data_IF_855554477589
#
_entry.id   IF_855554477589
#
_cell.length_a   1.000
_cell.length_b   1.000
_cell.length_c   1.000
_cell.angle_alpha   90.00
_cell.angle_beta   90.00
_cell.angle_gamma   90.00
#
_symmetry.space_group_name_H-M   'P 1'
#
loop_
_entity.id
_entity.type
_entity.pdbx_description
1 polymer ?
#
# COMPACT_ATOMS: atom_id res chain seq x y z
N UNK A 1 -31.56 57.38 -14.39
CA UNK A 1 -30.13 57.34 -14.70
C UNK A 1 -29.49 56.23 -14.45
N UNK A 2 -29.73 55.70 -15.67
CA UNK A 2 -29.00 54.20 -16.07
C UNK A 2 -27.47 54.61 -16.05
N UNK A 3 -26.64 53.65 -15.24
CA UNK A 3 -24.88 53.44 -15.85
C UNK A 3 -25.04 52.19 -16.07
N UNK A 4 -24.92 52.29 -17.56
CA UNK A 4 -24.33 50.91 -18.26
C UNK A 4 -23.07 50.57 -18.40
N UNK A 5 -21.93 49.65 -18.05
CA UNK A 5 -21.14 49.51 -17.68
C UNK A 5 -20.63 48.53 -19.12
N UNK A 6 -19.37 49.13 -20.01
CA UNK A 6 -19.58 48.03 -21.41
C UNK A 6 -18.14 47.44 -21.28
N UNK A 7 -18.03 46.63 -21.94
CA UNK A 7 -16.83 45.88 -22.43
C UNK A 7 -16.74 44.31 -21.73
N UNK A 8 -17.18 43.38 -21.97
CA UNK A 8 -16.27 41.96 -22.40
C UNK A 8 -14.92 41.73 -23.48
N UNK A 9 -14.34 41.15 -23.02
CA UNK A 9 -13.61 40.19 -23.84
C UNK A 9 -12.07 40.12 -23.15
N UNK A 10 -11.90 39.46 -21.78
CA UNK A 10 -10.91 38.31 -21.42
C UNK A 10 -10.65 37.30 -20.66
N UNK A 11 -12.05 37.32 -19.69
CA UNK A 11 -11.80 36.31 -18.44
C UNK A 11 -12.89 35.40 -19.17
N UNK A 12 -13.16 34.85 -20.12
CA UNK A 12 -13.50 33.90 -20.73
C UNK A 12 -12.84 32.45 -21.40
N UNK A 13 -11.59 32.30 -20.76
CA UNK A 13 -10.67 30.90 -20.82
C UNK A 13 -11.60 30.07 -19.37
N UNK A 14 -12.05 29.14 -20.25
CA UNK A 14 -12.36 28.22 -19.57
C UNK A 14 -11.04 26.89 -19.44
N UNK A 15 -10.93 27.57 -17.98
CA UNK A 15 -9.60 26.24 -17.55
C UNK A 15 -10.01 24.95 -17.86
N UNK A 16 -10.77 24.59 -18.80
CA UNK A 16 -10.84 23.29 -19.65
C UNK A 16 -9.38 22.72 -20.27
N UNK A 17 -8.30 22.84 -19.04
CA UNK A 17 -7.33 22.18 -19.24
C UNK A 17 -7.50 20.73 -20.03
N UNK A 18 -7.76 20.50 -21.34
CA UNK A 18 -7.79 18.89 -21.60
C UNK A 18 -6.40 18.23 -20.90
N UNK A 19 -6.42 17.28 -20.01
CA UNK A 19 -5.33 16.71 -20.02
C UNK A 19 -5.64 15.77 -20.21
N UNK A 20 -5.10 15.65 -21.13
CA UNK A 20 -4.60 14.79 -22.23
C UNK A 20 -3.05 14.01 -21.88
N UNK A 21 -2.55 13.77 -20.74
CA UNK A 21 -1.26 13.23 -19.91
C UNK A 21 -2.32 11.61 -20.14
N UNK A 22 -2.04 10.65 -20.25
CA UNK A 22 -1.99 9.00 -20.41
C UNK A 22 -1.19 8.79 -18.91
N UNK A 23 -2.28 8.96 -17.99
CA UNK A 23 -1.74 8.68 -16.58
C UNK A 23 -1.07 7.22 -16.31
N UNK A 24 -0.54 6.89 -16.20
CA UNK A 24 0.56 5.74 -15.56
C UNK A 24 -0.08 4.99 -13.96
N UNK A 25 -0.65 4.18 -13.91
CA UNK A 25 -1.23 2.78 -14.78
C UNK A 25 -2.52 3.49 -15.43
N UNK A 26 -2.34 2.85 -17.16
CA UNK A 26 -3.58 3.24 -17.80
C UNK A 26 -4.77 2.10 -17.31
N UNK A 27 -4.27 1.23 -16.71
CA UNK A 27 -5.48 0.37 -16.15
C UNK A 27 -6.71 0.82 -15.20
N UNK A 28 -6.24 1.68 -14.57
CA UNK A 28 -6.58 2.49 -13.13
C UNK A 28 -7.35 4.00 -13.58
N UNK A 29 -6.01 4.95 -14.32
CA UNK A 29 -6.42 6.31 -14.83
C UNK A 29 -7.15 6.47 -15.99
N UNK A 30 -7.33 5.37 -16.74
CA UNK A 30 -8.05 5.69 -18.14
C UNK A 30 -9.78 4.91 -17.80
N UNK A 31 -9.78 4.18 -17.03
CA UNK A 31 -11.10 4.50 -16.37
C UNK A 31 -12.05 5.55 -16.11
N UNK A 32 -13.43 5.51 -15.68
CA UNK A 32 -14.12 6.26 -14.73
C UNK A 32 -13.70 7.64 -14.98
N UNK A 33 -14.27 8.72 -13.81
CA UNK A 33 -14.54 9.70 -13.80
C UNK A 33 -13.13 10.16 -12.87
N UNK A 34 -12.32 11.06 -12.77
CA UNK A 34 -11.48 11.57 -11.87
C UNK A 34 -11.94 12.13 -10.48
N UNK A 35 -11.97 11.02 -9.17
CA UNK A 35 -12.43 11.03 -8.45
C UNK A 35 -12.43 12.55 -7.53
N UNK A 36 -12.76 13.04 -6.29
CA UNK A 36 -12.71 13.69 -5.60
C UNK A 36 -10.81 14.08 -4.66
N UNK A 37 -9.99 14.81 -4.97
CA UNK A 37 -8.80 14.39 -4.80
C UNK A 37 -7.74 13.94 -3.41
N UNK A 38 -9.46 14.49 -2.30
CA UNK A 38 -9.33 14.10 -0.75
C UNK A 38 -9.27 12.31 -0.45
N UNK A 39 -9.87 11.85 -1.64
CA UNK A 39 -9.99 10.21 -1.17
C UNK A 39 -9.14 9.61 -2.00
N UNK A 40 -8.43 10.31 -3.08
CA UNK A 40 -7.77 9.49 -3.58
C UNK A 40 -6.14 9.93 -3.10
N UNK A 41 -5.71 10.92 -2.49
CA UNK A 41 -4.79 11.04 -1.51
C UNK A 41 -4.88 10.40 -0.18
N UNK A 42 -6.20 10.13 0.58
CA UNK A 42 -6.39 9.29 1.43
C UNK A 42 -5.85 7.80 0.98
N UNK A 43 -6.40 7.50 -0.35
CA UNK A 43 -6.04 6.10 -0.65
C UNK A 43 -4.15 5.97 -0.53
N UNK A 44 -3.91 6.73 -1.76
CA UNK A 44 -2.64 7.22 -0.87
C UNK A 44 -1.74 6.51 0.01
N UNK A 45 -2.21 7.69 1.20
CA UNK A 45 -1.38 7.24 2.47
C UNK A 45 -1.73 6.13 2.94
N UNK A 46 -2.73 5.52 2.28
CA UNK A 46 -3.25 3.91 2.70
C UNK A 46 -1.66 2.94 2.10
N UNK A 47 -1.75 2.86 0.82
CA UNK A 47 -0.66 2.30 0.27
C UNK A 47 0.77 2.47 0.79
N UNK A 48 1.06 3.91 1.15
CA UNK A 48 2.31 4.19 1.74
C UNK A 48 2.31 3.75 3.05
N UNK A 49 1.55 3.70 3.51
CA UNK A 49 1.50 3.05 5.31
C UNK A 49 1.96 1.14 4.79
N UNK A 50 1.02 0.92 4.31
CA UNK A 50 1.11 -0.54 3.46
C UNK A 50 2.81 -0.99 2.86
N UNK A 51 3.34 -0.15 1.77
CA UNK A 51 4.82 -0.08 1.53
C UNK A 51 5.72 -0.57 3.33
N UNK A 52 5.68 0.83 3.96
CA UNK A 52 6.36 1.40 5.17
C UNK A 52 6.40 -0.32 5.79
N UNK A 53 5.38 -0.89 5.90
CA UNK A 53 5.15 -2.37 6.87
C UNK A 53 5.93 -3.16 5.98
N UNK A 54 5.78 -3.10 4.64
CA UNK A 54 6.33 -4.14 3.94
C UNK A 54 8.15 -3.90 3.94
N UNK A 55 8.42 -3.05 3.61
CA UNK A 55 9.62 -2.87 3.69
C UNK A 55 10.19 -2.87 5.31
N UNK A 56 9.77 -2.47 6.20
CA UNK A 56 9.91 -2.93 7.92
C UNK A 56 10.23 -4.27 7.86
N UNK A 57 9.37 -4.93 7.19
CA UNK A 57 9.36 -6.81 7.57
C UNK A 57 10.58 -7.07 6.74
N UNK A 58 10.71 -7.06 5.47
CA UNK A 58 11.73 -7.19 5.09
C UNK A 58 13.24 -6.58 5.55
N UNK A 59 13.82 -5.19 5.91
CA UNK A 59 14.69 -5.32 6.77
C UNK A 59 14.64 -6.46 7.67
N UNK A 60 13.56 -6.74 9.00
CA UNK A 60 14.26 -7.29 9.69
C UNK A 60 14.36 -8.68 9.01
N UNK A 61 14.08 -9.55 8.38
CA UNK A 61 14.27 -10.73 7.51
C UNK A 61 15.54 -10.52 7.21
N UNK A 62 16.14 -9.52 6.59
CA UNK A 62 17.56 -9.51 6.02
C UNK A 62 18.25 -9.36 7.54
N UNK A 63 18.06 -8.48 8.59
CA UNK A 63 19.06 -8.63 9.80
C UNK A 63 18.82 -10.50 10.79
N UNK A 64 17.77 -10.75 10.52
CA UNK A 64 17.45 -12.21 10.83
C UNK A 64 18.22 -13.03 10.09
N UNK A 65 18.46 -12.98 8.45
CA UNK A 65 19.61 -13.65 7.76
C UNK A 65 21.11 -13.53 8.05
N UNK A 66 21.62 -11.93 8.26
CA UNK A 66 22.23 -12.11 8.49
C UNK A 66 23.41 -11.89 9.56
N UNK A 67 22.36 -11.99 10.68
CA UNK A 67 23.13 -11.97 12.54
C UNK A 67 22.73 -13.03 13.20
N UNK A 68 23.44 -13.99 13.59
CA UNK A 68 23.15 -15.30 14.05
C UNK A 68 22.65 -14.76 15.35
N UNK A 69 21.64 -15.70 15.49
CA UNK A 69 20.64 -15.42 16.96
C UNK A 69 21.35 -16.40 17.67
N UNK A 70 21.54 -17.46 17.82
CA UNK A 70 22.08 -18.47 18.43
C UNK A 70 20.69 -19.46 18.32
N UNK A 71 20.06 -19.57 17.47
CA UNK A 71 18.50 -20.02 17.57
C UNK A 71 18.71 -21.18 16.59
N UNK A 72 19.68 -21.80 16.09
CA UNK A 72 19.75 -22.77 15.33
C UNK A 72 19.92 -22.55 13.46
N UNK A 73 20.47 -22.81 12.80
CA UNK A 73 20.20 -22.38 11.36
C UNK A 73 18.72 -22.72 10.64
N UNK A 74 17.93 -23.61 10.95
CA UNK A 74 17.22 -23.90 10.10
C UNK A 74 15.72 -23.23 11.03
N UNK A 75 15.98 -22.98 12.09
CA UNK A 75 15.23 -21.95 12.67
C UNK A 75 15.16 -20.65 12.53
N UNK A 76 16.51 -20.04 12.08
CA UNK A 76 16.47 -18.53 11.68
C UNK A 76 16.10 -18.51 9.98
N UNK A 77 16.46 -19.32 9.16
CA UNK A 77 15.83 -19.20 7.87
C UNK A 77 14.82 -19.35 7.72
N UNK A 78 14.09 -20.60 8.80
CA UNK A 78 12.73 -20.58 8.49
C UNK A 78 12.02 -18.70 8.53
N UNK A 79 12.57 -18.11 9.99
CA UNK A 79 12.24 -17.11 10.60
C UNK A 79 12.33 -16.21 9.42
N UNK A 80 13.30 -15.83 9.31
CA UNK A 80 13.85 -14.89 7.77
C UNK A 80 13.21 -14.88 6.56
N UNK A 81 12.86 -16.38 6.28
CA UNK A 81 11.54 -16.27 5.29
C UNK A 81 10.49 -16.39 5.91
N UNK A 82 9.43 -16.23 6.40
CA UNK A 82 8.51 -16.02 6.73
C UNK A 82 8.29 -14.38 7.05
N UNK A 83 9.22 -13.82 7.68
CA UNK A 83 9.39 -12.12 7.70
C UNK A 83 9.33 -11.95 5.93
N UNK A 84 10.33 -11.94 5.25
CA UNK A 84 10.20 -11.82 4.04
C UNK A 84 8.85 -12.12 3.12
N UNK A 85 8.68 -13.26 3.15
CA UNK A 85 6.95 -13.75 2.36
C UNK A 85 6.05 -12.64 2.84
N UNK A 86 6.05 -12.36 4.16
CA UNK A 86 5.21 -11.66 4.86
C UNK A 86 5.36 -10.19 4.28
N UNK A 87 6.84 -9.93 4.43
CA UNK A 87 6.87 -8.10 3.57
C UNK A 87 6.43 -8.14 2.40
N UNK A 88 6.72 -9.38 1.19
CA UNK A 88 6.24 -9.29 0.06
C UNK A 88 4.73 -9.23 -0.66
N UNK A 89 4.36 -10.04 0.51
CA UNK A 89 2.54 -10.22 0.55
C UNK A 89 2.47 -8.95 0.92
N UNK A 90 2.55 -8.02 1.66
CA UNK A 90 2.65 -6.72 2.00
C UNK A 90 2.11 -5.87 0.89
N UNK A 91 3.46 -5.79 0.13
CA UNK A 91 3.70 -5.07 -1.25
C UNK A 91 2.26 -5.06 -1.67
N UNK A 92 2.63 -6.33 -2.41
CA UNK A 92 1.50 -7.15 -3.38
C UNK A 92 0.44 -6.57 -2.92
N UNK A 93 0.04 -6.64 -2.08
CA UNK A 93 -1.48 -5.86 -1.24
C UNK A 93 -1.38 -4.83 -1.24
N UNK A 94 -0.69 -3.93 -1.18
CA UNK A 94 -0.58 -2.74 -0.97
C UNK A 94 -1.11 -2.09 -2.37
N UNK A 95 -0.50 -2.54 -3.61
CA UNK A 95 -0.38 -2.06 -5.08
C UNK A 95 -1.97 -2.51 -5.45
N UNK A 96 -2.46 -3.78 -4.93
CA UNK A 96 -3.71 -4.40 -5.23
C UNK A 96 -5.01 -3.95 -4.73
N UNK A 97 -4.67 -2.78 -3.52
CA UNK A 97 -5.53 -2.47 -2.64
C UNK A 97 -5.91 -1.02 -3.01
N UNK A 98 -4.75 -0.68 -3.48
CA UNK A 98 -4.70 1.26 -3.81
C UNK A 98 -5.27 0.65 -5.26
N UNK A 99 -5.31 -0.02 -6.20
CA UNK A 99 -5.77 -0.14 -7.35
C UNK A 99 -7.15 -0.24 -7.49
N UNK A 100 -7.74 -1.01 -6.76
CA UNK A 100 -8.81 -1.59 -6.80
C UNK A 100 -9.83 -0.70 -6.17
N UNK A 101 -9.48 0.20 -4.99
CA UNK A 101 -9.98 1.38 -4.35
C UNK A 101 -10.18 2.58 -5.21
N UNK A 102 -9.03 2.80 -6.28
CA UNK A 102 -8.86 4.07 -7.09
C UNK A 102 -10.13 3.67 -7.99
N UNK A 103 -9.78 2.71 -8.90
CA UNK A 103 -11.17 1.81 -9.75
C UNK A 103 -11.75 2.32 -9.45
N UNK A 104 -12.65 1.43 -7.94
CA UNK A 104 -14.05 1.37 -7.64
C UNK A 104 -14.59 3.06 -7.24
N UNK A 105 -13.63 4.26 -6.80
CA UNK A 105 -13.95 5.54 -6.78
C UNK A 105 -14.32 6.28 -8.36
N UNK A 106 -13.14 5.79 -9.05
CA UNK A 106 -13.46 6.24 -10.36
C UNK A 106 -14.93 5.95 -11.29
N UNK A 107 -15.54 4.76 -10.64
CA UNK A 107 -16.81 3.98 -11.65
C UNK A 107 -17.65 4.36 -10.21
N UNK A 108 -17.51 5.34 -9.26
CA UNK A 108 -18.73 5.35 -8.33
C UNK A 108 -19.31 4.06 -7.83
N UNK A 109 -18.26 2.78 -7.48
CA UNK A 109 -18.57 1.69 -7.13
C UNK A 109 -18.41 1.45 -5.32
N UNK A 110 -19.34 0.68 -5.28
CA UNK A 110 -18.76 0.84 -3.60
C UNK A 110 -17.32 0.18 -3.08
N UNK A 111 -16.64 0.62 -2.13
CA UNK A 111 -15.23 0.48 -2.05
C UNK A 111 -15.16 -0.88 -1.56
N UNK A 112 -13.95 -1.35 -2.48
CA UNK A 112 -13.66 -3.11 -1.41
C UNK A 112 -13.11 -3.14 -0.10
N UNK A 113 -13.72 -3.89 0.66
CA UNK A 113 -13.20 -4.74 2.37
C UNK A 113 -11.97 -4.46 2.22
N UNK A 114 -11.08 -4.08 3.42
CA UNK A 114 -9.94 -4.52 3.76
C UNK A 114 -9.54 -5.79 4.54
N UNK A 115 -9.06 -7.04 3.71
CA UNK A 115 -9.29 -7.77 4.66
C UNK A 115 -7.80 -7.73 5.03
N UNK A 116 -6.93 -7.76 4.45
CA UNK A 116 -5.35 -7.48 4.57
C UNK A 116 -4.76 -7.29 5.79
N UNK A 117 -4.93 -6.97 6.85
CA UNK A 117 -4.89 -6.84 8.14
C UNK A 117 -4.24 -8.49 8.29
N UNK A 118 -5.37 -9.23 8.19
CA UNK A 118 -5.45 -10.82 8.45
C UNK A 118 -3.92 -11.23 7.81
N UNK A 119 -3.56 -10.65 7.05
CA UNK A 119 -1.86 -11.73 5.77
C UNK A 119 -1.11 -11.19 7.05
N UNK A 120 -0.79 -9.59 7.40
CA UNK A 120 0.11 -9.38 8.34
C UNK A 120 0.31 -9.70 9.88
N UNK A 121 -1.26 -10.22 10.46
CA UNK A 121 -1.07 -11.08 11.52
C UNK A 121 -0.90 -12.08 11.34
N UNK A 122 -1.30 -12.67 10.63
CA UNK A 122 -1.13 -14.15 10.41
C UNK A 122 0.68 -14.52 10.30
N UNK A 123 0.87 -13.78 9.47
CA UNK A 123 2.63 -13.61 9.45
C UNK A 123 3.64 -13.48 10.23
N UNK A 124 2.99 -12.15 11.18
CA UNK A 124 4.00 -11.56 12.32
C UNK A 124 3.73 -12.91 13.52
N UNK A 125 2.38 -13.83 13.58
CA UNK A 125 2.27 -14.24 14.63
C UNK A 125 2.92 -16.09 14.36
N UNK A 126 3.21 -16.01 13.23
CA UNK A 126 4.23 -17.48 12.52
C UNK A 126 5.04 -16.74 12.99
N UNK A 127 5.97 -15.74 12.73
CA UNK A 127 7.26 -15.84 12.93
C UNK A 127 7.42 -15.46 14.51
N UNK A 128 6.80 -15.40 15.47
CA UNK A 128 6.62 -15.07 16.54
C UNK A 128 6.73 -16.59 17.51
N UNK A 129 5.86 -17.55 16.86
CA UNK A 129 5.77 -18.48 17.08
C UNK A 129 7.19 -19.54 16.93
N UNK A 130 7.88 -19.54 15.47
CA UNK A 130 8.89 -19.80 14.92
C UNK A 130 10.14 -19.25 16.02
N UNK A 131 9.83 -18.07 16.45
CA UNK A 131 11.18 -17.67 17.43
C UNK A 131 10.91 -17.94 19.04
N UNK A 132 9.40 -18.39 19.52
CA UNK A 132 9.45 -18.80 20.49
C UNK A 132 9.27 -20.37 21.18
N UNK A 133 9.40 -20.73 19.90
CA UNK A 133 9.34 -22.57 19.60
C UNK A 133 10.92 -22.64 20.13
N UNK A 134 11.85 -22.03 18.81
CA UNK A 134 13.08 -22.22 18.71
C UNK A 134 13.96 -21.64 20.08
N UNK A 135 13.18 -20.64 20.99
CA UNK A 135 14.02 -20.59 22.04
C UNK A 135 13.86 -21.29 23.57
N UNK A 136 12.64 -21.45 23.66
CA UNK A 136 12.11 -22.78 24.19
C UNK A 136 13.46 -23.87 23.90
N UNK A 137 13.61 -24.17 22.83
CA UNK A 137 14.46 -25.43 22.65
C UNK A 137 15.99 -25.25 23.02
N UNK A 138 16.44 -24.18 22.76
CA UNK A 138 17.73 -23.75 23.35
C UNK A 138 17.90 -23.55 24.50
N UNK A 139 17.24 -23.33 25.41
CA UNK A 139 17.15 -23.15 26.69
C UNK A 139 16.91 -24.65 27.47
N UNK A 140 16.62 -26.26 26.67
CA UNK A 140 16.50 -26.85 27.48
C UNK A 140 17.80 -27.90 26.74
N UNK A 141 18.72 -27.14 26.10
CA UNK A 141 20.31 -27.81 25.53
C UNK A 141 21.11 -27.49 26.16
#
# INVERSE_FOLDING_TARGET
>A
MARTLPGGGAADRPYHRRVTSKRWPTAVYGTGREPDPRFSLANERTFLAWIRTSLALLAVAVAVDALSLGIGPRAQALLAAVLALTGLAAAGHAWRGWARTETAMREDRPLPGNAAGVVVVAGVALAGLVLVGASLLRGLS
#
